data_IF_137380086148
#
_entry.id   IF_137380086148
#
_cell.length_a   1.000
_cell.length_b   1.000
_cell.length_c   1.000
_cell.angle_alpha   90.00
_cell.angle_beta   90.00
_cell.angle_gamma   90.00
#
_symmetry.space_group_name_H-M   'P 1'
#
loop_
_entity.id
_entity.type
_entity.pdbx_description
1 polymer ?
#
# COMPACT_ATOMS: atom_id res chain seq x y z
N UNK A 1 -7.51 -12.61 -2.65
CA UNK A 1 -7.89 -11.66 -3.34
C UNK A 1 -8.59 -10.20 -3.04
N UNK A 2 -9.14 -10.30 -2.34
CA UNK A 2 -9.73 -8.80 -1.59
C UNK A 2 -8.85 -7.86 -0.85
N UNK A 3 -8.20 -8.12 -0.35
CA UNK A 3 -6.91 -8.04 0.87
C UNK A 3 -5.98 -6.91 -0.12
N UNK A 4 -5.64 -7.57 -1.76
CA UNK A 4 -4.97 -6.73 -2.36
C UNK A 4 -5.17 -5.62 -2.96
N UNK A 5 -6.65 -5.55 -3.96
CA UNK A 5 -7.25 -4.53 -4.08
C UNK A 5 -7.42 -3.16 -3.12
N UNK A 6 -7.86 -3.47 -1.74
CA UNK A 6 -7.94 -2.61 -1.17
C UNK A 6 -6.79 -1.77 -0.44
N UNK A 7 -5.56 -2.14 -0.22
CA UNK A 7 -4.07 -1.81 -0.11
C UNK A 7 -4.13 -0.96 -1.50
N UNK A 8 -3.92 -1.28 -2.73
CA UNK A 8 -4.23 -0.90 -3.65
C UNK A 8 -4.74 0.95 -4.04
N UNK A 9 -6.45 0.04 -3.85
CA UNK A 9 -6.99 1.70 -3.53
C UNK A 9 -6.48 2.94 -2.69
N UNK A 10 -5.81 2.04 -1.54
CA UNK A 10 -5.44 3.16 -0.36
C UNK A 10 -4.16 4.02 -1.21
N UNK A 11 -3.82 3.15 -1.63
CA UNK A 11 -2.28 3.37 -2.46
C UNK A 11 -2.29 4.70 -3.50
N UNK A 12 -3.46 4.46 -4.27
CA UNK A 12 -3.64 5.59 -5.43
C UNK A 12 -4.67 6.48 -4.87
N UNK A 13 -5.45 6.29 -3.73
CA UNK A 13 -6.00 7.37 -3.58
C UNK A 13 -5.23 8.34 -2.86
N UNK A 14 -3.56 8.07 -2.24
CA UNK A 14 -2.92 8.77 -1.29
C UNK A 14 -4.11 9.13 0.25
N UNK A 15 -4.36 7.88 0.60
CA UNK A 15 -5.04 7.46 1.99
C UNK A 15 -4.22 7.38 2.91
N UNK A 16 -3.86 7.84 3.57
CA UNK A 16 -2.78 7.52 4.93
C UNK A 16 -3.71 6.51 6.08
N UNK A 17 -2.60 5.40 6.29
CA UNK A 17 -3.18 4.40 7.38
C UNK A 17 -4.06 4.18 8.08
N UNK A 18 -3.86 5.89 9.01
CA UNK A 18 -5.03 5.94 9.57
C UNK A 18 -6.22 6.06 9.49
N UNK A 19 -7.08 6.04 8.15
CA UNK A 19 -8.11 5.83 7.71
C UNK A 19 -8.29 4.95 8.02
N UNK A 20 -7.66 3.57 8.13
CA UNK A 20 -8.63 1.98 8.39
C UNK A 20 -9.02 2.36 9.66
N UNK A 21 -8.86 3.37 10.97
CA UNK A 21 -9.19 3.11 12.31
C UNK A 21 -10.66 4.04 12.41
N UNK A 22 -10.64 4.49 10.89
CA UNK A 22 -11.77 5.24 11.04
C UNK A 22 -13.46 4.72 11.58
N UNK A 23 -14.12 5.26 12.53
CA UNK A 23 -15.61 4.34 12.71
C UNK A 23 -16.53 3.94 11.87
N UNK A 24 -16.91 5.85 11.13
CA UNK A 24 -17.31 5.58 9.59
C UNK A 24 -17.58 4.66 8.43
N UNK A 25 -15.86 4.28 8.60
CA UNK A 25 -15.27 3.56 7.70
C UNK A 25 -16.21 2.23 7.56
N UNK A 26 -15.52 2.21 8.84
CA UNK A 26 -15.98 0.64 9.85
C UNK A 26 -17.19 0.18 9.60
N UNK A 27 -18.32 1.43 9.90
CA UNK A 27 -19.32 1.01 10.11
C UNK A 27 -19.94 1.19 8.71
N UNK A 28 -19.64 1.82 7.49
CA UNK A 28 -19.90 1.35 6.11
C UNK A 28 -19.73 0.67 5.40
N UNK A 29 -18.30 0.15 5.92
CA UNK A 29 -17.43 -1.64 5.30
C UNK A 29 -18.68 -2.91 5.78
N UNK A 30 -19.04 -2.68 7.35
CA UNK A 30 -20.48 -3.42 7.76
C UNK A 30 -21.14 -3.65 7.00
N UNK A 31 -22.09 -2.37 6.62
CA UNK A 31 -23.42 -2.36 6.11
C UNK A 31 -22.99 -2.63 4.81
N UNK A 32 -22.17 -2.55 4.08
CA UNK A 32 -21.80 -3.10 2.23
C UNK A 32 -21.48 -4.21 2.73
N UNK A 33 -20.63 -4.64 3.33
CA UNK A 33 -20.23 -6.25 3.11
C UNK A 33 -19.70 -6.82 4.50
N UNK A 34 -20.75 -7.32 5.18
CA UNK A 34 -20.47 -8.00 7.17
C UNK A 34 -19.45 -8.58 7.43
N UNK A 35 -18.90 -9.60 6.46
CA UNK A 35 -18.05 -10.37 6.07
C UNK A 35 -16.67 -9.98 6.45
N UNK A 36 -16.58 -8.67 5.33
CA UNK A 36 -15.22 -8.12 4.96
C UNK A 36 -14.53 -7.62 6.29
N UNK A 37 -13.32 -8.33 7.20
CA UNK A 37 -12.65 -7.55 7.87
C UNK A 37 -11.60 -6.77 7.71
N UNK A 38 -11.62 -5.25 8.39
CA UNK A 38 -10.65 -4.60 8.25
C UNK A 38 -9.42 -4.91 8.67
N UNK A 39 -8.35 -5.01 7.82
CA UNK A 39 -6.93 -5.25 8.54
C UNK A 39 -6.49 -4.46 9.21
N UNK A 40 -5.95 -4.51 10.45
CA UNK A 40 -5.27 -3.99 11.25
C UNK A 40 -4.38 -2.93 10.95
N UNK A 41 -4.61 -1.72 11.63
CA UNK A 41 -3.31 -0.69 11.24
C UNK A 41 -1.73 -0.81 11.80
N UNK A 42 -1.83 -1.37 13.12
CA UNK A 42 -0.83 -2.00 13.77
C UNK A 42 0.03 -3.22 13.36
N UNK A 43 -0.75 -4.03 12.91
CA UNK A 43 -0.48 -5.65 12.53
C UNK A 43 -0.36 -5.77 11.09
N UNK A 44 -1.44 -5.77 10.42
CA UNK A 44 -1.71 -6.45 9.53
C UNK A 44 -1.40 -5.49 8.41
N UNK A 45 -1.76 -4.58 8.51
CA UNK A 45 -1.15 -3.66 7.41
C UNK A 45 0.22 -3.65 7.25
N UNK A 46 1.11 -3.27 8.35
CA UNK A 46 2.86 -3.41 7.83
C UNK A 46 3.48 -4.46 7.98
N UNK A 47 2.86 -5.67 8.46
CA UNK A 47 3.66 -7.11 8.27
C UNK A 47 2.73 -8.10 7.59
N UNK A 48 2.11 -7.62 6.66
CA UNK A 48 1.18 -8.48 5.82
C UNK A 48 0.96 -7.83 4.50
N UNK A 49 0.75 -6.74 4.12
CA UNK A 49 0.31 -6.14 3.35
C UNK A 49 1.04 -4.97 2.43
N UNK A 50 1.86 -4.21 3.08
CA UNK A 50 3.11 -3.43 2.48
C UNK A 50 4.58 -4.72 2.10
N UNK A 51 4.83 -5.91 2.40
CA UNK A 51 6.11 -6.63 2.18
C UNK A 51 4.97 -7.48 1.05
N UNK A 52 3.63 -7.75 1.12
CA UNK A 52 3.43 -8.29 -0.08
C UNK A 52 3.06 -7.86 -1.34
N UNK A 53 2.75 -6.32 -1.26
CA UNK A 53 2.77 -5.37 -2.13
C UNK A 53 4.67 -4.95 -2.35
N UNK A 54 4.96 -4.72 -1.84
CA UNK A 54 6.96 -4.54 -2.34
C UNK A 54 7.58 -6.04 -3.00
N UNK A 55 7.07 -7.20 -2.71
CA UNK A 55 7.35 -8.10 -3.58
C UNK A 55 6.69 -8.48 -4.62
N UNK A 56 5.55 -7.84 -4.99
CA UNK A 56 4.74 -8.07 -6.39
C UNK A 56 5.18 -7.04 -6.95
N UNK A 57 5.81 -5.79 -6.61
CA UNK A 57 6.16 -4.36 -7.17
C UNK A 57 7.62 -4.66 -7.99
N UNK A 58 8.54 -5.56 -6.66
CA UNK A 58 9.96 -6.30 -7.52
C UNK A 58 9.75 -6.90 -7.84
N UNK A 59 9.17 -7.97 -8.51
CA UNK A 59 9.14 -8.56 -9.44
C UNK A 59 8.73 -8.40 -10.74
N UNK A 60 7.78 -6.94 -10.86
CA UNK A 60 7.38 -6.93 -11.87
C UNK A 60 8.60 -5.94 -12.70
N UNK A 61 8.70 -5.11 -11.67
CA UNK A 61 10.35 -4.47 -11.91
C UNK A 61 11.30 -5.22 -12.04
N UNK A 62 11.83 -6.06 -11.89
CA UNK A 62 13.05 -7.16 -12.15
C UNK A 62 12.22 -7.63 -13.77
N UNK A 63 11.57 -7.65 -14.23
CA UNK A 63 11.04 -8.66 -15.36
C UNK A 63 11.09 -7.08 -16.49
N UNK A 64 10.47 -6.31 -15.98
CA UNK A 64 11.02 -4.69 -16.76
C UNK A 64 12.43 -4.40 -16.77
N UNK A 65 13.09 -4.52 -15.61
CA UNK A 65 14.46 -3.90 -15.96
C UNK A 65 15.61 -5.16 -16.84
N UNK A 66 14.84 -6.23 -17.04
CA UNK A 66 15.52 -7.60 -17.73
C UNK A 66 15.35 -6.76 -19.16
N UNK A 67 14.91 -6.21 -19.60
CA UNK A 67 13.74 -5.96 -20.71
C UNK A 67 14.75 -4.47 -21.57
N UNK A 68 14.99 -3.79 -20.40
CA UNK A 68 15.08 -2.55 -20.62
C UNK A 68 16.61 -2.29 -21.65
N UNK A 69 16.56 -1.40 -22.89
CA UNK A 69 17.17 -1.25 -23.71
C UNK A 69 18.44 -0.84 -22.79
N UNK A 70 18.04 0.83 -21.68
CA UNK A 70 18.40 2.07 -21.12
C UNK A 70 17.91 1.97 -19.94
N UNK A 71 18.63 2.34 -18.54
CA UNK A 71 18.17 2.65 -16.90
C UNK A 71 19.06 4.08 -17.23
N UNK A 72 17.72 4.91 -16.21
CA UNK A 72 18.22 5.96 -16.09
C UNK A 72 17.89 6.09 -13.80
N UNK A 73 18.40 6.07 -13.46
CA UNK A 73 18.65 6.75 -12.02
C UNK A 73 18.91 7.98 -11.56
N UNK A 74 17.50 8.71 -11.08
CA UNK A 74 17.85 9.75 -10.46
C UNK A 74 17.77 9.46 -9.12
N UNK A 75 18.55 10.19 -8.06
CA UNK A 75 18.85 10.53 -6.71
C UNK A 75 17.85 12.03 -6.67
N UNK A 76 17.00 11.71 -5.78
CA UNK A 76 16.66 12.96 -5.06
C UNK A 76 17.17 13.45 -3.73
N UNK A 77 17.55 14.45 -2.90
CA UNK A 77 18.65 14.49 -2.47
C UNK A 77 17.95 16.01 -1.15
N UNK A 78 17.47 15.55 -0.38
CA UNK A 78 16.87 16.83 0.92
C UNK A 78 17.44 16.34 2.18
N UNK A 79 17.64 17.79 2.50
CA UNK A 79 17.90 17.86 4.19
C UNK A 79 17.07 18.43 5.25
N UNK A 80 16.52 17.39 5.98
CA UNK A 80 15.24 17.81 7.11
C UNK A 80 16.64 19.28 7.94
N UNK A 81 15.85 20.58 7.89
CA UNK A 81 16.59 21.52 8.92
C UNK A 81 16.02 21.77 10.22
N UNK A 82 15.13 21.05 10.19
CA UNK A 82 14.45 20.97 12.11
C UNK A 82 14.77 20.04 13.06
N UNK A 83 15.78 19.06 12.27
CA UNK A 83 16.41 17.87 12.95
C UNK A 83 17.65 18.75 14.14
#
# INVERSE_FOLDING_TARGET
>A
MCLSNAFQAFATWNIAANFLDNPFLKELLNKMRPSYKIPSRMYTFPKVLIPAEFQRVKSNLKQTTVKADFLALSSDGWSDINR
#
